data_IF_047186881197
#
_entry.id   IF_047186881197
#
_cell.length_a   1.000
_cell.length_b   1.000
_cell.length_c   1.000
_cell.angle_alpha   90.00
_cell.angle_beta   90.00
_cell.angle_gamma   90.00
#
_symmetry.space_group_name_H-M   'P 1'
#
loop_
_entity.id
_entity.type
_entity.pdbx_description
1 polymer ?
#
# COMPACT_ATOMS: atom_id res chain seq x y z
N UNK A 1 30.50 5.15 -5.84
CA UNK A 1 29.98 4.69 -4.38
C UNK A 1 28.66 4.40 -4.79
N UNK A 2 27.97 2.68 -4.78
CA UNK A 2 26.48 2.49 -5.34
C UNK A 2 26.33 3.42 -4.18
N UNK A 3 25.09 3.89 -4.59
CA UNK A 3 23.69 3.99 -3.19
C UNK A 3 23.49 2.97 -3.15
N UNK A 4 23.88 2.60 -1.72
CA UNK A 4 22.86 1.35 -1.27
C UNK A 4 21.35 2.55 -1.14
N UNK A 5 20.29 1.54 -1.70
CA UNK A 5 18.58 2.60 -1.76
C UNK A 5 18.38 2.13 -0.55
N UNK A 6 18.33 3.20 0.25
CA UNK A 6 17.56 2.59 2.03
C UNK A 6 16.46 1.81 1.63
N UNK A 7 16.58 0.72 2.59
CA UNK A 7 15.45 -0.06 3.16
C UNK A 7 14.46 0.48 3.39
N UNK A 8 13.45 0.87 2.81
CA UNK A 8 12.82 1.13 3.32
C UNK A 8 12.00 1.43 4.78
N UNK A 9 11.67 1.91 5.48
CA UNK A 9 11.22 1.76 7.13
C UNK A 9 9.78 1.45 7.08
N UNK A 10 9.12 0.78 7.79
CA UNK A 10 7.45 0.50 8.28
C UNK A 10 6.95 2.01 8.26
N UNK A 11 7.80 2.70 8.51
CA UNK A 11 7.18 4.61 8.15
C UNK A 11 6.99 5.04 6.80
N UNK A 12 7.75 4.64 6.15
CA UNK A 12 8.28 5.17 5.10
C UNK A 12 6.80 4.61 3.81
N UNK A 13 6.74 2.95 4.01
CA UNK A 13 5.33 2.38 3.47
C UNK A 13 4.39 2.62 4.18
N UNK A 14 4.36 2.91 5.48
CA UNK A 14 2.87 3.56 5.93
C UNK A 14 2.56 5.35 5.12
N UNK A 15 3.50 5.65 5.09
CA UNK A 15 3.36 7.13 4.23
C UNK A 15 3.11 7.37 2.98
N UNK A 16 3.74 6.26 2.29
CA UNK A 16 2.99 6.00 0.76
C UNK A 16 2.23 5.70 0.49
N UNK A 17 1.36 4.68 1.42
CA UNK A 17 0.00 3.79 1.26
C UNK A 17 -1.21 5.30 1.60
N UNK A 18 -0.49 6.09 2.75
CA UNK A 18 -1.46 7.41 3.08
C UNK A 18 -1.40 8.02 1.65
N UNK A 19 -0.84 8.36 1.31
CA UNK A 19 -0.19 9.33 0.20
C UNK A 19 -1.12 8.39 -1.43
N UNK A 20 -1.29 7.21 -1.79
CA UNK A 20 -2.03 6.76 -2.70
C UNK A 20 -3.63 6.91 -2.38
N UNK A 21 -3.56 6.76 -0.87
CA UNK A 21 -4.92 6.62 -0.60
C UNK A 21 -5.81 8.51 -0.77
N UNK A 22 -5.12 9.49 -0.28
CA UNK A 22 -5.45 10.72 -0.52
C UNK A 22 -5.49 11.16 -2.38
N UNK A 23 -4.61 10.48 -3.18
CA UNK A 23 -4.39 10.53 -4.21
C UNK A 23 -5.69 9.82 -4.92
N UNK A 24 -6.37 9.06 -4.49
CA UNK A 24 -7.65 8.36 -4.98
C UNK A 24 -8.73 9.05 -4.07
N UNK A 25 -8.53 10.12 -3.06
CA UNK A 25 -9.69 10.84 -2.22
C UNK A 25 -11.32 10.70 -3.57
N UNK A 26 -10.90 11.19 -4.62
CA UNK A 26 -12.16 11.80 -5.45
C UNK A 26 -12.95 10.16 -5.89
N UNK A 27 -12.50 9.14 -5.85
CA UNK A 27 -13.03 7.85 -6.09
C UNK A 27 -12.93 7.08 -4.67
N UNK A 28 -13.30 6.89 -3.92
CA UNK A 28 -12.72 6.44 -2.62
C UNK A 28 -13.44 4.89 -2.42
N UNK A 29 -12.71 4.15 -3.27
CA UNK A 29 -12.74 3.04 -3.20
C UNK A 29 -11.54 2.52 -3.89
N UNK A 30 -10.87 1.70 -3.59
CA UNK A 30 -9.91 0.92 -3.57
C UNK A 30 -9.56 -0.87 -3.39
N UNK A 31 -8.75 -0.81 -4.50
CA UNK A 31 -8.36 -2.60 -4.52
C UNK A 31 -7.01 -3.13 -3.47
N UNK A 32 -6.91 -3.64 -2.78
CA UNK A 32 -6.06 -3.99 -1.83
C UNK A 32 -4.60 -4.05 -2.85
N UNK A 33 -4.55 -5.05 -4.05
CA UNK A 33 -4.07 -5.34 -4.70
C UNK A 33 -3.31 -4.10 -5.41
N UNK A 34 -3.87 -3.24 -6.08
CA UNK A 34 -3.44 -2.07 -6.39
C UNK A 34 -2.38 -1.36 -5.24
N UNK A 35 -2.85 -1.06 -4.34
CA UNK A 35 -2.13 -0.34 -3.33
C UNK A 35 -0.88 -1.52 -3.42
N UNK A 36 -0.54 -2.85 -3.01
CA UNK A 36 0.41 -3.34 -2.65
C UNK A 36 1.39 -3.67 -4.21
N UNK A 37 0.70 -3.30 -4.94
CA UNK A 37 1.50 -3.37 -6.28
C UNK A 37 2.38 -1.62 -6.50
N UNK A 38 1.42 -1.05 -6.21
CA UNK A 38 2.49 0.64 -5.88
C UNK A 38 2.92 1.05 -4.87
N UNK A 39 3.32 0.16 -4.06
CA UNK A 39 4.01 0.29 -2.24
C UNK A 39 5.24 -0.93 -3.32
N UNK A 40 5.27 -1.71 -3.64
CA UNK A 40 6.15 -2.38 -4.49
C UNK A 40 7.05 -1.81 -5.40
N UNK A 41 6.71 -1.08 -6.48
CA UNK A 41 6.86 -0.15 -7.31
C UNK A 41 8.07 0.75 -6.80
N UNK A 42 6.93 0.86 -5.66
CA UNK A 42 8.02 2.51 -5.37
C UNK A 42 8.98 1.82 -4.19
N UNK A 43 8.84 0.67 -3.31
CA UNK A 43 9.64 0.44 -2.78
C UNK A 43 9.79 -1.14 -2.75
N UNK A 44 10.74 -1.23 -3.80
CA UNK A 44 11.08 -2.76 -4.24
C UNK A 44 11.79 -3.49 -2.94
N UNK A 45 12.79 -2.73 -2.12
CA UNK A 45 13.60 -3.14 -1.24
C UNK A 45 12.24 -3.63 0.04
N UNK A 46 11.11 -3.48 0.45
CA UNK A 46 10.47 -3.21 1.33
C UNK A 46 10.22 -4.70 1.47
N UNK A 47 10.19 -5.06 3.05
CA UNK A 47 10.48 -6.45 3.78
C UNK A 47 9.16 -7.01 4.53
N UNK A 48 8.38 -5.96 4.30
CA UNK A 48 7.15 -6.29 4.61
C UNK A 48 6.10 -7.24 3.67
N UNK A 49 5.39 -8.50 4.42
CA UNK A 49 4.59 -9.14 3.89
C UNK A 49 3.67 -8.91 2.76
N UNK A 50 3.35 -9.22 1.78
CA UNK A 50 1.49 -8.90 1.08
C UNK A 50 0.50 -8.89 2.45
N UNK A 51 0.30 -9.92 3.16
CA UNK A 51 -0.44 -9.88 4.21
C UNK A 51 -0.06 -9.05 5.56
N UNK A 52 1.26 -8.58 5.73
CA UNK A 52 1.05 -7.37 6.46
C UNK A 52 0.42 -6.07 5.73
N UNK A 53 1.06 -5.67 4.15
CA UNK A 53 0.92 -4.73 3.90
C UNK A 53 -0.85 -4.91 3.71
N UNK A 54 -1.27 -5.71 3.53
CA UNK A 54 -2.88 -5.90 2.91
C UNK A 54 -3.58 -5.53 4.59
N UNK A 55 -3.07 -6.16 5.66
CA UNK A 55 -3.88 -5.23 6.97
C UNK A 55 -3.62 -3.99 7.11
N UNK A 56 -2.28 -3.61 6.85
CA UNK A 56 -1.83 -2.09 6.96
C UNK A 56 -2.66 -1.09 5.98
N UNK A 57 -3.06 -1.56 4.57
CA UNK A 57 -3.58 -0.78 3.61
C UNK A 57 -5.65 -0.95 4.39
N UNK A 58 -5.78 -2.41 4.47
CA UNK A 58 -7.15 -2.50 4.67
C UNK A 58 -7.45 -1.56 5.81
N UNK A 59 -6.77 -1.31 6.87
CA UNK A 59 -7.48 -0.72 8.25
C UNK A 59 -6.79 0.87 7.89
N UNK A 60 -6.33 1.64 7.36
CA UNK A 60 -6.41 2.82 6.91
C UNK A 60 -7.17 3.09 5.94
N UNK A 61 -7.46 2.45 4.75
CA UNK A 61 -8.68 2.62 4.08
C UNK A 61 -10.06 2.89 4.88
N UNK A 62 -10.38 1.59 5.81
CA UNK A 62 -11.25 2.06 6.34
C UNK A 62 -11.82 3.30 7.64
N UNK A 63 -10.76 3.31 7.95
CA UNK A 63 -10.42 4.61 8.66
C UNK A 63 -10.55 5.90 8.02
N UNK A 64 -10.03 6.22 6.52
CA UNK A 64 -10.04 6.72 6.36
C UNK A 64 -11.51 6.76 4.90
N UNK A 65 -12.59 6.20 5.38
CA UNK A 65 -13.83 5.91 4.76
C UNK A 65 -14.32 5.32 3.53
N UNK A 66 -12.70 4.96 2.89
CA UNK A 66 -12.43 3.93 1.68
C UNK A 66 -13.56 2.94 2.06
N UNK A 67 -13.63 2.62 0.20
CA UNK A 67 -14.32 0.92 0.39
C UNK A 67 -13.43 0.31 -0.14
N UNK A 68 -12.94 -1.02 0.62
CA UNK A 68 -12.09 -1.77 0.05
C UNK A 68 -12.55 -2.86 -0.52
N UNK A 69 -11.92 -2.91 -1.70
CA UNK A 69 -12.53 -4.22 -2.97
C UNK A 69 -11.43 -4.68 -2.49
N UNK A 70 -11.79 -6.47 -2.65
CA UNK A 70 -10.67 -7.43 -2.12
C UNK A 70 -11.19 -8.05 -3.47
N UNK A 71 -9.86 -7.58 -4.53
CA UNK A 71 -9.85 -8.85 -5.64
C UNK A 71 -9.90 -9.92 -5.57
N UNK A 72 -11.26 -10.68 -5.48
CA UNK A 72 -11.13 -12.19 -6.32
C UNK A 72 -10.17 -12.26 -6.54
N UNK A 73 -9.01 -13.42 -6.29
CA UNK A 73 -8.46 -14.11 -6.49
C UNK A 73 -9.24 -14.99 -7.17
N UNK A 74 -9.24 -15.00 -8.62
CA UNK A 74 -9.83 -16.56 -9.24
C UNK A 74 -8.84 -17.32 -8.99
N UNK A 75 -9.48 -18.95 -8.54
CA UNK A 75 -8.37 -19.75 -8.04
C UNK A 75 -7.72 -20.48 -9.33
#
# INVERSE_FOLDING_TARGET
>A
MPALVPTPTSSDVRQAIVHYLIDNVDNPSVAISGVIRAVRETFPLCQLTDWELRDQIARRAIDAGFVVEFDAQVP
#
